data_IF_445579073092
#
_entry.id   IF_445579073092
#
_cell.length_a   1.000
_cell.length_b   1.000
_cell.length_c   1.000
_cell.angle_alpha   90.00
_cell.angle_beta   90.00
_cell.angle_gamma   90.00
#
_symmetry.space_group_name_H-M   'P 1'
#
loop_
_entity.id
_entity.type
_entity.pdbx_description
1 polymer ?
#
# COMPACT_ATOMS: atom_id res chain seq x y z
N UNK A 1 19.61 -1.50 -9.14
CA UNK A 1 19.81 -0.93 -10.42
C UNK A 1 19.65 0.69 -11.00
N UNK A 2 20.48 0.55 -11.85
CA UNK A 2 20.62 2.19 -11.74
C UNK A 2 19.54 3.23 -12.95
N UNK A 3 18.55 2.12 -13.21
CA UNK A 3 17.50 2.79 -13.74
C UNK A 3 16.00 2.54 -13.44
N UNK A 4 15.07 2.14 -14.28
CA UNK A 4 13.61 1.46 -14.02
C UNK A 4 13.50 0.29 -14.18
N UNK A 5 12.93 -0.13 -13.57
CA UNK A 5 12.67 -1.53 -13.89
C UNK A 5 10.88 -1.57 -14.02
N UNK A 6 10.54 -2.22 -15.00
CA UNK A 6 9.22 -2.71 -15.83
C UNK A 6 9.08 -3.44 -16.54
N UNK A 7 7.91 -4.51 -16.45
CA UNK A 7 7.38 -5.83 -16.35
C UNK A 7 5.77 -5.41 -17.14
N UNK A 8 5.42 -5.78 -18.37
CA UNK A 8 4.39 -5.23 -19.36
C UNK A 8 3.86 -6.38 -19.62
N UNK A 9 2.94 -6.87 -19.53
CA UNK A 9 1.89 -7.82 -20.84
C UNK A 9 3.15 -9.51 -20.67
N UNK A 10 3.87 -9.36 -19.52
CA UNK A 10 4.73 -10.63 -19.33
C UNK A 10 3.93 -11.73 -18.76
N UNK A 11 4.09 -13.01 -19.56
CA UNK A 11 3.88 -14.62 -19.40
C UNK A 11 4.21 -14.95 -18.30
N UNK A 12 5.21 -14.22 -17.55
CA UNK A 12 6.25 -14.91 -16.38
C UNK A 12 5.00 -15.17 -15.16
N UNK A 13 5.36 -16.44 -14.69
CA UNK A 13 4.49 -16.96 -13.30
C UNK A 13 5.06 -16.31 -12.15
N UNK A 14 6.66 -15.93 -11.91
CA UNK A 14 7.06 -15.51 -10.90
C UNK A 14 8.00 -14.67 -11.40
N UNK A 15 8.32 -13.60 -10.51
CA UNK A 15 9.39 -12.41 -10.31
C UNK A 15 10.51 -12.24 -9.14
N UNK A 16 11.78 -12.97 -9.30
CA UNK A 16 12.85 -13.05 -7.85
C UNK A 16 13.61 -11.93 -8.69
N UNK A 17 13.80 -11.23 -7.58
CA UNK A 17 15.26 -10.80 -7.59
C UNK A 17 16.29 -10.24 -6.36
N UNK A 18 16.90 -11.61 -5.50
CA UNK A 18 17.25 -12.06 -4.79
C UNK A 18 18.38 -11.15 -4.05
N UNK A 19 19.10 -10.39 -5.37
CA UNK A 19 20.26 -9.76 -5.02
C UNK A 19 19.84 -7.83 -5.04
N UNK A 20 18.65 -7.52 -5.21
CA UNK A 20 18.24 -6.29 -5.91
C UNK A 20 17.70 -5.49 -4.52
N UNK A 21 19.10 -4.71 -4.35
CA UNK A 21 19.42 -3.98 -3.18
C UNK A 21 18.55 -2.21 -3.67
N UNK A 22 18.15 -1.74 -4.45
CA UNK A 22 17.75 -0.68 -4.72
C UNK A 22 17.62 -0.55 -6.52
N UNK A 23 16.20 0.34 -6.67
CA UNK A 23 16.38 1.29 -8.02
C UNK A 23 16.01 2.30 -7.80
N UNK A 24 16.85 2.83 -9.05
CA UNK A 24 17.18 4.25 -9.25
C UNK A 24 15.87 4.91 -9.95
N UNK A 25 15.48 3.98 -10.47
CA UNK A 25 14.33 4.95 -11.37
C UNK A 25 12.91 4.34 -11.23
N UNK A 26 11.93 3.92 -11.43
CA UNK A 26 10.54 3.57 -11.43
C UNK A 26 10.98 1.78 -10.83
N UNK A 27 10.12 1.20 -10.36
CA UNK A 27 9.05 -0.29 -10.30
C UNK A 27 8.00 -0.66 -10.58
N UNK A 28 7.82 -0.77 -11.90
CA UNK A 28 6.60 -1.10 -13.04
C UNK A 28 6.29 -2.74 -13.01
N UNK A 29 5.18 -2.61 -12.61
CA UNK A 29 4.35 -4.16 -12.49
C UNK A 29 3.09 -3.93 -13.43
N UNK A 30 3.25 -4.27 -14.30
CA UNK A 30 1.36 -4.11 -14.92
C UNK A 30 1.29 -5.02 -16.24
N UNK A 31 -0.64 -5.53 -16.14
CA UNK A 31 -0.76 -6.19 -17.04
C UNK A 31 0.11 -8.05 -17.10
N UNK A 32 0.89 -8.53 -15.85
CA UNK A 32 1.61 -9.74 -16.17
C UNK A 32 -0.03 -10.51 -15.74
N UNK A 33 -0.82 -10.64 -16.26
CA UNK A 33 -1.91 -12.20 -16.22
C UNK A 33 -1.18 -13.02 -15.38
N UNK A 34 -0.08 -13.89 -15.74
CA UNK A 34 0.29 -14.89 -14.95
C UNK A 34 1.07 -14.60 -14.09
N UNK A 35 1.38 -13.57 -13.25
CA UNK A 35 2.29 -13.19 -12.06
C UNK A 35 1.96 -13.95 -11.06
N UNK A 36 2.17 -14.89 -10.28
CA UNK A 36 1.37 -15.40 -9.07
C UNK A 36 2.69 -14.73 -7.93
N UNK A 37 3.82 -14.87 -8.00
CA UNK A 37 4.58 -14.55 -6.99
C UNK A 37 6.03 -13.14 -7.48
N UNK A 38 6.26 -12.48 -6.31
CA UNK A 38 7.15 -11.44 -6.78
C UNK A 38 7.31 -11.44 -5.40
N UNK A 39 8.68 -11.79 -5.22
CA UNK A 39 10.27 -11.61 -4.20
C UNK A 39 11.71 -10.77 -4.26
N UNK A 40 11.48 -9.76 -3.71
CA UNK A 40 12.59 -8.69 -3.55
C UNK A 40 13.00 -8.23 -2.14
N UNK A 41 13.22 -8.99 -1.16
CA UNK A 41 13.34 -9.26 0.02
C UNK A 41 14.60 -8.24 0.53
N UNK A 42 15.47 -8.16 -0.62
CA UNK A 42 16.68 -7.35 -0.41
C UNK A 42 16.64 -6.10 -0.45
N UNK A 43 15.33 -5.48 -0.82
CA UNK A 43 15.07 -4.19 -1.91
C UNK A 43 15.10 -3.00 -0.65
N UNK A 44 15.80 -2.14 -0.62
CA UNK A 44 15.89 -1.37 0.07
C UNK A 44 15.22 0.16 -0.56
N UNK A 45 15.00 0.47 -1.56
CA UNK A 45 14.82 2.08 -1.66
C UNK A 45 14.27 1.90 -3.82
N UNK A 46 13.32 2.55 -3.35
CA UNK A 46 12.56 2.80 -4.95
C UNK A 46 12.99 4.76 -5.01
N UNK A 47 14.15 4.79 -6.01
CA UNK A 47 14.42 6.35 -6.38
C UNK A 47 13.04 6.88 -7.21
N UNK A 48 12.13 6.47 -7.82
CA UNK A 48 11.05 6.70 -8.73
C UNK A 48 9.57 6.13 -7.97
N UNK A 49 8.64 6.09 -8.54
CA UNK A 49 7.41 5.09 -8.08
C UNK A 49 7.84 3.49 -8.27
N UNK A 50 6.74 2.71 -6.75
CA UNK A 50 6.37 1.32 -7.16
C UNK A 50 5.27 1.48 -7.79
N UNK A 51 5.13 1.05 -8.54
CA UNK A 51 3.59 0.88 -9.86
C UNK A 51 3.30 -0.48 -9.92
N UNK A 52 2.18 -1.53 -9.42
CA UNK A 52 1.84 -2.75 -9.23
C UNK A 52 0.13 -2.74 -9.31
N UNK A 53 0.03 -2.87 -11.18
CA UNK A 53 -1.61 -2.39 -11.38
C UNK A 53 -1.91 -3.52 -12.58
N UNK A 54 -3.29 -4.14 -12.19
CA UNK A 54 -3.10 -5.38 -12.90
C UNK A 54 -2.59 -6.56 -12.80
N UNK A 55 -2.13 -7.04 -12.21
CA UNK A 55 -1.65 -8.48 -11.83
C UNK A 55 -2.72 -9.22 -11.39
N UNK A 56 -3.71 -9.78 -12.04
CA UNK A 56 -4.82 -10.74 -11.36
C UNK A 56 -4.57 -11.60 -10.84
N UNK A 57 -3.34 -12.11 -10.76
CA UNK A 57 -3.04 -13.83 -10.45
C UNK A 57 -2.15 -13.39 -8.91
N UNK A 58 -2.02 -12.48 -9.20
CA UNK A 58 -0.13 -11.97 -8.20
C UNK A 58 -0.97 -12.44 -6.66
N UNK A 59 0.27 -12.76 -6.39
CA UNK A 59 -0.47 -13.70 -4.46
C UNK A 59 -1.73 -15.05 -4.37
N UNK A 60 -1.93 -15.33 -6.02
CA UNK A 60 -3.22 -16.45 -5.95
C UNK A 60 -2.50 -17.51 -4.80
N UNK A 61 -1.36 -17.49 -3.77
CA UNK A 61 -0.66 -19.07 -3.52
C UNK A 61 -0.65 -18.31 -2.28
N UNK A 62 -0.89 -19.26 -0.98
CA UNK A 62 -1.07 -19.01 0.57
C UNK A 62 0.44 -18.83 0.95
N UNK A 63 1.40 -19.45 0.60
CA UNK A 63 2.51 -18.99 0.59
C UNK A 63 3.11 -17.65 -0.04
N UNK A 64 2.67 -17.21 -1.43
CA UNK A 64 3.17 -16.14 -1.61
C UNK A 64 2.80 -14.80 -0.80
N UNK A 65 3.58 -13.99 -0.73
CA UNK A 65 2.84 -12.46 -0.05
C UNK A 65 3.89 -11.69 -1.06
N UNK A 66 2.95 -10.34 -1.18
CA UNK A 66 3.76 -9.29 -2.15
C UNK A 66 4.98 -8.72 -0.79
N UNK A 67 5.32 -9.05 -0.60
CA UNK A 67 6.48 -8.36 0.66
C UNK A 67 8.03 -7.76 0.26
N UNK A 68 8.14 -6.12 0.31
CA UNK A 68 9.55 -6.21 0.08
C UNK A 68 10.04 -5.42 1.92
N UNK A 69 9.98 -6.56 2.31
CA UNK A 69 10.46 -6.41 3.76
C UNK A 69 11.64 -5.55 4.47
N UNK A 70 12.56 -5.88 3.48
CA UNK A 70 13.65 -4.27 3.93
C UNK A 70 13.43 -2.76 2.98
N UNK A 71 12.20 -2.93 2.27
CA UNK A 71 11.76 -1.13 2.06
C UNK A 71 11.70 -0.06 2.60
N UNK A 72 12.51 0.57 2.92
CA UNK A 72 12.68 1.84 3.89
C UNK A 72 12.18 3.17 3.41
N UNK A 73 12.12 3.26 1.92
CA UNK A 73 11.14 4.32 1.35
C UNK A 73 11.29 4.54 -0.31
N UNK A 74 10.20 5.16 -0.37
CA UNK A 74 9.76 5.40 -1.95
C UNK A 74 9.66 6.96 -2.51
N UNK A 75 10.81 7.13 -3.08
CA UNK A 75 10.67 8.63 -3.37
C UNK A 75 9.60 8.91 -4.57
N UNK A 76 8.72 8.27 -4.94
CA UNK A 76 7.54 8.50 -5.81
C UNK A 76 6.42 7.87 -5.21
N UNK A 77 5.76 7.65 -6.34
CA UNK A 77 3.85 7.04 -5.89
C UNK A 77 4.57 5.73 -5.13
N UNK A 78 3.50 5.18 -4.08
CA UNK A 78 3.56 3.46 -4.25
C UNK A 78 1.89 3.24 -4.36
N UNK A 79 1.98 2.66 -5.67
CA UNK A 79 0.87 2.44 -6.18
C UNK A 79 0.62 0.99 -6.14
N UNK A 80 -0.83 0.60 -5.73
CA UNK A 80 -1.38 -1.14 -5.72
C UNK A 80 -2.95 -1.17 -6.10
N UNK A 81 -2.85 -1.35 -7.73
CA UNK A 81 -4.11 -1.03 -8.06
C UNK A 81 -4.64 -2.53 -8.96
N UNK A 82 -6.24 -2.74 -8.67
CA UNK A 82 -6.47 -3.67 -9.44
C UNK A 82 -6.10 -5.07 -9.50
N UNK A 83 -5.36 -5.40 -8.41
CA UNK A 83 -4.58 -6.92 -8.31
C UNK A 83 -6.06 -7.66 -7.54
N UNK A 84 -6.81 -8.63 -8.33
CA UNK A 84 -8.14 -8.64 -7.76
C UNK A 84 -7.93 -10.26 -7.17
N UNK A 85 -6.78 -11.27 -7.57
CA UNK A 85 -6.59 -12.28 -6.39
C UNK A 85 -5.32 -11.83 -5.51
N UNK A 86 -5.01 -10.31 -5.16
CA UNK A 86 -4.55 -10.19 -4.58
C UNK A 86 -5.12 -10.64 -2.81
N UNK A 87 -5.00 -11.90 -2.34
CA UNK A 87 -5.97 -12.16 -1.80
C UNK A 87 -5.43 -12.43 0.07
N UNK A 88 -4.03 -11.94 -0.10
CA UNK A 88 -3.07 -12.59 0.66
C UNK A 88 -3.70 -13.24 2.06
N UNK A 89 -3.82 -14.37 2.39
CA UNK A 89 -3.47 -14.75 3.83
C UNK A 89 -2.71 -14.68 4.83
N UNK A 90 -1.98 -13.76 3.99
CA UNK A 90 -0.64 -13.42 4.88
C UNK A 90 -0.09 -11.80 4.29
N UNK A 91 -1.15 -10.51 4.84
CA UNK A 91 -1.17 -9.41 4.84
C UNK A 91 0.50 -9.02 4.15
N UNK A 92 -0.74 -7.52 3.50
CA UNK A 92 0.61 -6.96 2.41
C UNK A 92 1.33 -5.81 3.86
N UNK A 93 2.63 -6.46 3.73
CA UNK A 93 3.25 -5.83 4.62
C UNK A 93 4.38 -4.90 4.29
N UNK A 94 4.95 -3.70 5.13
CA UNK A 94 5.82 -3.38 4.34
C UNK A 94 6.33 -2.78 6.03
N UNK A 95 7.28 -3.98 6.35
CA UNK A 95 7.64 -3.48 7.45
C UNK A 95 8.76 -2.62 7.81
N UNK A 96 9.33 -2.37 6.92
CA UNK A 96 10.64 -0.92 7.17
C UNK A 96 10.22 0.26 6.13
N UNK A 97 9.52 0.45 5.59
CA UNK A 97 8.77 1.25 4.95
C UNK A 97 8.62 2.55 5.93
N UNK A 98 9.75 3.86 5.76
CA UNK A 98 9.49 4.65 6.80
C UNK A 98 9.12 5.74 5.91
N UNK A 99 8.88 6.25 4.51
CA UNK A 99 8.55 7.07 3.95
C UNK A 99 8.23 7.26 2.57
N UNK A 100 6.89 7.49 1.96
CA UNK A 100 6.77 7.63 0.70
C UNK A 100 6.75 9.29 0.16
N UNK A 101 7.07 9.23 -0.44
CA UNK A 101 7.64 10.90 -1.20
C UNK A 101 6.53 11.88 -1.38
N UNK A 102 5.60 10.93 -2.34
CA UNK A 102 4.43 11.25 -2.92
C UNK A 102 3.09 10.47 -2.26
N UNK A 103 2.15 10.05 -3.39
CA UNK A 103 0.99 9.09 -2.83
C UNK A 103 1.02 7.88 -2.49
N UNK A 104 0.61 7.28 -1.75
CA UNK A 104 -0.27 5.90 -1.49
C UNK A 104 -1.30 5.65 -2.11
N UNK A 105 -1.24 4.90 -3.38
CA UNK A 105 -3.02 4.42 -3.55
C UNK A 105 -3.42 3.05 -3.83
N UNK A 106 -4.22 2.54 -2.81
CA UNK A 106 -4.27 1.05 -2.88
C UNK A 106 -5.76 1.13 -3.12
N UNK A 107 -6.36 0.81 -4.58
CA UNK A 107 -7.33 0.82 -5.27
C UNK A 107 -7.81 -0.52 -5.92
N UNK A 108 -9.32 -0.57 -5.37
CA UNK A 108 -9.82 -1.81 -6.72
C UNK A 108 -9.13 -3.20 -6.31
N UNK A 109 -8.80 -3.23 -5.12
CA UNK A 109 -8.20 -4.61 -5.10
C UNK A 109 -9.18 -5.47 -3.82
N UNK A 110 -9.86 -6.01 -4.55
CA UNK A 110 -11.40 -7.03 -4.11
C UNK A 110 -11.29 -7.84 -2.84
N UNK A 111 -9.67 -8.60 -3.09
CA UNK A 111 -9.76 -9.92 -2.10
C UNK A 111 -8.59 -9.54 -1.28
N UNK A 112 -8.03 -8.07 -0.81
CA UNK A 112 -7.10 -7.42 0.01
C UNK A 112 -7.90 -7.46 1.30
N UNK A 113 -7.07 -8.08 2.19
CA UNK A 113 -8.09 -8.35 3.90
C UNK A 113 -7.20 -7.59 5.07
N UNK A 114 -5.66 -6.97 4.35
CA UNK A 114 -5.37 -6.34 5.49
C UNK A 114 -3.97 -5.76 4.65
N UNK A 115 -3.92 -4.47 5.11
CA UNK A 115 -2.65 -3.19 4.71
C UNK A 115 -1.73 -3.01 5.85
N UNK A 116 -0.80 -3.33 5.88
CA UNK A 116 0.45 -3.02 7.45
C UNK A 116 1.57 -2.26 6.69
N UNK A 117 2.08 -0.95 6.99
CA UNK A 117 2.87 -0.42 7.14
C UNK A 117 3.13 0.43 8.27
N UNK A 118 3.50 -0.94 9.57
CA UNK A 118 4.05 -0.27 10.93
C UNK A 118 5.05 0.49 11.12
N UNK A 119 5.68 1.10 10.29
CA UNK A 119 6.65 2.00 10.49
C UNK A 119 7.13 3.18 9.87
N UNK A 120 6.14 3.49 8.99
CA UNK A 120 5.48 4.38 8.43
C UNK A 120 5.21 5.82 8.80
N UNK A 121 6.02 6.71 8.73
CA UNK A 121 6.27 7.93 9.09
C UNK A 121 5.52 8.50 8.74
N UNK A 122 5.91 9.28 7.12
CA UNK A 122 5.50 10.38 6.54
C UNK A 122 5.14 9.89 5.03
N UNK A 123 3.81 10.31 4.84
CA UNK A 123 3.61 10.50 3.39
C UNK A 123 3.21 11.70 2.68
N UNK A 124 4.56 11.91 2.21
CA UNK A 124 4.26 13.63 1.22
C UNK A 124 3.56 13.44 0.41
N UNK A 125 2.57 13.21 0.19
CA UNK A 125 1.13 13.40 -0.77
C UNK A 125 0.00 12.82 -0.02
N UNK A 126 -0.72 12.59 -0.88
CA UNK A 126 -2.07 11.67 -0.24
C UNK A 126 -1.98 10.29 0.28
N UNK A 127 -2.64 9.93 0.71
CA UNK A 127 -3.34 8.46 0.92
C UNK A 127 -4.47 8.11 0.89
N UNK A 128 -4.99 7.46 -0.20
CA UNK A 128 -6.03 6.87 -0.62
C UNK A 128 -6.32 5.34 -0.85
N UNK A 129 -7.15 4.99 -0.11
CA UNK A 129 -7.52 3.37 0.14
C UNK A 129 -8.87 3.54 -0.06
N UNK A 130 -9.18 3.18 -1.72
CA UNK A 130 -10.38 2.92 -2.41
C UNK A 130 -10.83 1.70 -2.70
N UNK A 131 -12.15 1.25 -2.43
CA UNK A 131 -12.86 0.37 -3.08
C UNK A 131 -11.97 -0.94 -3.04
N UNK A 132 -11.82 -1.42 -1.58
CA UNK A 132 -11.25 -2.84 -1.05
C UNK A 132 -12.29 -3.38 -0.22
N UNK A 133 -13.37 -3.94 -0.76
CA UNK A 133 -14.26 -4.38 0.10
C UNK A 133 -14.03 -5.51 1.16
N UNK A 134 -12.85 -6.10 0.69
CA UNK A 134 -12.46 -7.17 1.78
C UNK A 134 -11.57 -6.70 2.91
N UNK A 135 -11.15 -5.62 2.77
CA UNK A 135 -10.54 -4.93 3.95
C UNK A 135 -10.63 -4.89 4.76
N UNK A 136 -10.02 -5.21 5.86
CA UNK A 136 -10.61 -5.22 7.53
C UNK A 136 -9.79 -4.11 8.34
N UNK A 137 -8.41 -3.95 8.55
CA UNK A 137 -8.29 -3.71 9.52
C UNK A 137 -6.40 -3.10 8.77
N UNK A 138 -6.46 -1.74 8.17
CA UNK A 138 -5.24 -1.18 7.59
C UNK A 138 -4.53 -0.13 8.75
N UNK A 139 -3.18 -0.73 8.92
CA UNK A 139 -2.23 -0.65 9.86
C UNK A 139 -1.18 1.06 10.17
N UNK A 140 -1.49 1.51 10.00
CA UNK A 140 0.17 2.42 10.04
C UNK A 140 0.03 3.72 11.27
N UNK A 141 0.79 3.05 12.32
CA UNK A 141 0.73 3.30 13.30
C UNK A 141 1.47 4.34 13.94
N UNK A 142 2.46 4.00 12.63
CA UNK A 142 3.90 5.27 13.26
C UNK A 142 3.64 6.57 12.59
N UNK A 143 2.42 6.37 11.77
CA UNK A 143 2.48 7.30 10.78
C UNK A 143 2.02 8.67 11.14
N UNK A 144 2.40 9.69 11.12
CA UNK A 144 2.62 11.14 11.76
C UNK A 144 2.25 11.89 10.85
N UNK A 145 2.34 11.91 9.60
CA UNK A 145 2.17 13.35 8.37
C UNK A 145 1.88 12.56 7.46
N UNK A 146 0.83 13.12 6.93
CA UNK A 146 0.09 13.39 5.41
C UNK A 146 -0.03 14.78 4.87
N UNK A 147 0.73 15.07 4.30
CA UNK A 147 0.97 16.58 3.54
C UNK A 147 -0.19 16.83 2.79
N UNK A 148 -0.98 15.72 1.58
CA UNK A 148 -2.13 16.05 0.92
C UNK A 148 -3.42 15.10 1.73
N UNK A 149 -4.22 14.81 1.12
CA UNK A 149 -5.70 14.16 1.73
C UNK A 149 -5.35 12.40 2.54
N UNK A 150 -6.14 12.50 3.13
CA UNK A 150 -6.21 11.05 3.95
C UNK A 150 -7.58 10.67 3.78
N UNK A 151 -7.93 9.86 2.63
CA UNK A 151 -9.50 9.15 1.86
C UNK A 151 -9.23 7.63 2.27
N UNK A 152 -10.14 6.96 2.88
CA UNK A 152 -10.17 5.46 3.34
C UNK A 152 -11.54 5.34 2.99
N UNK A 153 -12.23 4.86 1.60
CA UNK A 153 -13.51 5.49 1.13
C UNK A 153 -14.00 3.58 0.53
N UNK A 154 -14.78 3.24 1.04
CA UNK A 154 -15.52 1.91 -0.05
C UNK A 154 -14.87 0.81 0.24
N UNK A 155 -14.66 0.56 1.46
CA UNK A 155 -13.66 -1.12 2.23
C UNK A 155 -15.04 -1.54 2.99
N UNK A 156 -16.24 -1.95 2.37
CA UNK A 156 -17.19 -2.15 3.03
C UNK A 156 -17.12 -3.19 4.35
N UNK A 157 -16.14 -4.31 4.44
CA UNK A 157 -15.66 -4.79 5.36
C UNK A 157 -14.86 -4.29 6.38
N UNK A 158 -14.28 -3.15 6.44
CA UNK A 158 -13.43 -2.09 6.91
C UNK A 158 -14.29 -2.56 9.21
N UNK A 159 -13.40 -3.33 9.51
CA UNK A 159 -13.52 -3.24 11.50
C UNK A 159 -12.92 -2.15 11.78
N UNK A 160 -11.59 -1.90 11.89
CA UNK A 160 -10.55 -0.84 12.64
C UNK A 160 -9.98 -0.02 11.36
N UNK A 161 -9.83 1.10 12.08
CA UNK A 161 -8.87 2.20 11.79
C UNK A 161 -7.88 3.06 12.38
N UNK A 162 -6.64 2.45 12.78
CA UNK A 162 -5.65 3.02 13.81
C UNK A 162 -4.30 3.81 12.99
N UNK A 163 -4.61 5.10 13.45
CA UNK A 163 -3.01 5.95 13.00
C UNK A 163 -2.95 6.51 14.41
N UNK A 164 -2.59 6.48 15.60
CA UNK A 164 -2.76 6.87 16.93
C UNK A 164 -1.66 7.99 17.03
N UNK A 165 -0.71 7.86 16.01
CA UNK A 165 0.53 8.81 15.98
C UNK A 165 0.19 9.98 15.23
N UNK A 166 -1.14 9.42 14.45
CA UNK A 166 -1.22 10.44 12.86
C UNK A 166 -1.41 11.98 13.96
N UNK A 167 -1.19 13.22 13.57
CA UNK A 167 -0.53 14.54 13.59
C UNK A 167 -0.79 15.61 12.84
N UNK A 168 -0.60 15.48 11.71
CA UNK A 168 -0.77 16.46 10.35
C UNK A 168 -1.35 15.69 9.20
N UNK A 169 -2.46 16.25 8.61
CA UNK A 169 -2.74 16.05 7.73
C UNK A 169 -3.25 17.34 6.44
N UNK A 170 -2.26 17.46 5.63
CA UNK A 170 -2.41 18.80 4.80
C UNK A 170 -3.73 19.01 3.94
N UNK A 171 -4.47 17.70 4.18
CA UNK A 171 -5.92 17.94 3.12
C UNK A 171 -7.26 17.72 3.66
N UNK A 172 -7.79 16.94 3.12
CA UNK A 172 -9.30 16.13 3.79
C UNK A 172 -8.96 15.85 4.25
N UNK A 173 -10.12 15.15 5.47
CA UNK A 173 -9.89 13.45 6.16
C UNK A 173 -11.13 12.57 5.53
N UNK A 174 -10.99 11.87 5.07
CA UNK A 174 -13.01 11.14 4.43
C UNK A 174 -12.06 9.45 4.67
N UNK A 175 -13.59 9.28 5.98
CA UNK A 175 -13.81 7.86 6.18
C UNK A 175 -15.38 7.53 5.85
N UNK A 176 -15.39 6.40 4.99
CA UNK A 176 -16.27 5.87 4.41
C UNK A 176 -16.40 4.82 3.90
N UNK A 177 -17.31 3.32 4.66
CA UNK A 177 -17.92 3.63 5.76
C UNK A 177 -17.35 3.57 7.15
N UNK A 178 -17.71 4.13 7.91
CA UNK A 178 -17.39 4.52 9.65
C UNK A 178 -16.97 2.86 9.92
N UNK A 179 -15.40 3.07 10.23
CA UNK A 179 -15.33 1.62 10.52
C UNK A 179 -15.44 1.29 12.33
N UNK A 180 -15.99 0.00 13.13
CA UNK A 180 -16.56 -0.65 13.81
C UNK A 180 -15.09 0.27 15.15
N UNK A 181 -14.02 0.16 14.71
CA UNK A 181 -13.33 1.60 15.91
C UNK A 181 -12.44 2.62 14.76
N UNK A 182 -12.56 3.37 15.75
CA UNK A 182 -11.63 4.87 14.70
C UNK A 182 -10.60 5.29 15.90
N UNK A 183 -9.36 5.26 15.44
CA UNK A 183 -7.75 6.05 16.22
C UNK A 183 -7.30 6.63 14.75
N UNK A 184 -7.55 8.31 15.32
CA UNK A 184 -6.56 9.17 14.06
C UNK A 184 -5.87 10.14 15.04
N UNK A 185 -5.59 9.67 16.13
CA UNK A 185 -4.86 10.69 16.69
C UNK A 185 -5.52 11.87 17.38
N UNK A 186 -4.40 13.08 17.03
CA UNK A 186 -5.15 14.17 17.10
C UNK A 186 -6.32 14.88 16.45
N UNK A 187 -6.81 13.83 15.01
CA UNK A 187 -8.14 14.18 14.48
C UNK A 187 -9.04 12.95 14.75
N UNK A 188 -9.17 12.74 16.04
CA UNK A 188 -10.22 11.52 16.13
C UNK A 188 -11.65 12.87 16.56
N UNK A 189 -12.73 12.62 15.95
CA UNK A 189 -13.78 13.72 16.21
C UNK A 189 -13.56 14.30 14.71
N UNK A 190 -12.98 14.20 13.73
CA UNK A 190 -12.42 15.44 12.92
C UNK A 190 -12.78 14.45 11.28
N UNK A 191 -13.21 13.34 10.70
CA UNK A 191 -13.57 13.15 9.89
C UNK A 191 -14.72 14.58 9.21
N UNK A 192 -14.73 14.18 7.51
CA UNK A 192 -15.70 15.34 6.62
C UNK A 192 -16.96 14.94 7.06
N UNK A 193 -17.31 13.05 7.75
CA UNK A 193 -18.69 12.75 7.84
C UNK A 193 -18.97 13.14 9.09
N UNK A 194 -17.92 13.04 10.25
CA UNK A 194 -18.41 13.23 11.79
C UNK A 194 -18.07 11.96 12.67
N UNK A 195 -17.65 11.06 12.08
CA UNK A 195 -17.35 9.73 12.45
C UNK A 195 -16.08 9.20 11.75
N UNK A 196 -15.29 8.49 13.40
CA UNK A 196 -13.83 8.65 13.32
C UNK A 196 -13.68 10.32 13.66
#
# INVERSE_FOLDING_TARGET
VGGKISVYNNPIASLTMPNLEGVFGDFILENNYNLASLAMNNLEGVGGKISVLRNPNLDNNPIASLTMPNLEGVFGDFILENNYNLASLASLTMNNLENVYNNIDVENNPNLLSLAMPYLGNVGGSIIVLGNPNLASPTMNNLENVFGDFIVRYNDNLASLAMPNLEGVGGDISVMPDPGSCDLGVYAGRDQFGFC
#
